data_IF_585477657473
#
_entry.id   IF_585477657473
#
_cell.length_a   1.000
_cell.length_b   1.000
_cell.length_c   1.000
_cell.angle_alpha   90.00
_cell.angle_beta   90.00
_cell.angle_gamma   90.00
#
_symmetry.space_group_name_H-M   'P 1'
#
loop_
_entity.id
_entity.type
_entity.pdbx_description
1 polymer ?
#
# COMPACT_ATOMS: atom_id res chain seq x y z
N UNK A 1 49.48 30.45 40.24
CA UNK A 1 49.87 30.01 39.52
C UNK A 1 49.42 29.44 38.16
N UNK A 2 50.40 29.80 37.30
CA UNK A 2 50.05 30.49 35.67
C UNK A 2 49.65 28.81 34.55
N UNK A 3 48.73 28.55 33.49
CA UNK A 3 48.86 27.74 32.53
C UNK A 3 49.07 28.46 31.81
N UNK A 4 49.75 28.14 30.48
CA UNK A 4 50.02 28.77 29.14
C UNK A 4 48.82 28.57 28.04
N UNK A 5 48.78 29.36 27.36
CA UNK A 5 48.43 29.18 26.07
C UNK A 5 49.30 28.41 24.87
N UNK A 6 48.56 27.57 24.52
CA UNK A 6 49.75 26.85 23.79
C UNK A 6 48.31 27.01 22.16
N UNK A 7 49.12 27.90 21.12
CA UNK A 7 48.34 27.95 19.73
C UNK A 7 48.60 27.09 18.75
N UNK A 8 47.39 27.06 18.01
CA UNK A 8 47.21 26.17 16.76
C UNK A 8 47.55 27.21 15.90
N UNK A 9 48.53 26.30 15.14
CA UNK A 9 49.09 27.20 13.42
C UNK A 9 48.29 27.20 12.71
N UNK A 10 47.70 28.29 11.90
CA UNK A 10 46.79 29.11 10.98
C UNK A 10 47.05 28.16 9.81
N UNK A 11 45.72 27.72 9.22
CA UNK A 11 45.37 26.92 7.86
C UNK A 11 45.19 28.16 7.03
N UNK A 12 45.85 28.36 5.86
CA UNK A 12 45.85 29.31 4.52
C UNK A 12 44.79 28.72 3.86
N UNK A 13 43.40 29.53 3.47
CA UNK A 13 42.86 29.50 2.39
C UNK A 13 43.10 29.21 1.02
N UNK A 14 42.80 28.23 0.75
CA UNK A 14 42.49 27.62 -0.71
C UNK A 14 42.03 28.11 -1.63
N UNK A 15 42.64 29.00 -2.57
CA UNK A 15 41.48 29.55 -3.22
C UNK A 15 40.78 28.79 -4.40
N UNK A 16 39.38 29.43 -4.91
CA UNK A 16 38.75 28.80 -5.54
C UNK A 16 38.87 28.79 -6.87
N UNK A 17 38.41 27.32 -7.59
CA UNK A 17 38.67 27.25 -9.31
C UNK A 17 38.48 28.38 -10.19
N UNK A 18 38.78 28.55 -10.99
CA UNK A 18 38.39 29.85 -11.78
C UNK A 18 37.64 29.00 -13.09
N UNK A 19 36.53 29.51 -13.81
CA UNK A 19 35.34 28.98 -14.38
C UNK A 19 35.99 29.98 -15.87
N UNK A 20 36.57 28.63 -16.62
CA UNK A 20 37.00 29.34 -18.07
C UNK A 20 35.92 28.99 -18.84
N UNK A 21 35.27 29.88 -19.54
CA UNK A 21 34.52 29.61 -20.42
C UNK A 21 35.10 29.60 -21.74
N UNK A 22 35.03 28.06 -22.22
CA UNK A 22 35.58 27.85 -23.24
C UNK A 22 34.82 26.93 -24.52
N UNK A 23 34.60 27.48 -25.82
CA UNK A 23 33.20 27.00 -26.46
C UNK A 23 33.86 25.81 -27.26
N UNK A 24 32.22 25.27 -27.02
CA UNK A 24 31.76 24.20 -28.34
C UNK A 24 32.89 23.23 -28.81
N UNK A 25 33.19 22.14 -28.38
CA UNK A 25 32.54 21.13 -29.45
C UNK A 25 32.29 19.25 -29.44
N UNK A 26 31.52 18.90 -29.61
CA UNK A 26 30.49 17.32 -29.42
C UNK A 26 31.21 16.51 -29.35
N UNK A 27 31.54 16.00 -27.55
CA UNK A 27 32.58 14.81 -27.43
C UNK A 27 31.37 14.60 -26.18
N UNK A 28 30.94 12.87 -26.59
CA UNK A 28 29.71 11.64 -25.31
C UNK A 28 30.10 12.68 -24.15
N UNK A 29 29.12 12.20 -23.16
CA UNK A 29 29.08 11.98 -22.13
C UNK A 29 29.71 10.61 -21.26
N UNK A 30 30.48 10.25 -20.58
CA UNK A 30 30.60 9.40 -19.69
C UNK A 30 30.04 9.08 -19.01
N UNK A 31 28.33 9.07 -18.86
CA UNK A 31 27.75 8.43 -17.63
C UNK A 31 26.87 7.73 -18.31
N UNK A 32 27.37 6.62 -17.58
CA UNK A 32 26.79 4.96 -17.82
C UNK A 32 25.64 4.38 -17.29
N UNK A 33 24.73 5.32 -17.32
CA UNK A 33 23.15 5.51 -17.26
C UNK A 33 22.54 4.49 -18.12
N UNK A 34 22.63 3.39 -18.43
CA UNK A 34 21.66 3.22 -19.62
C UNK A 34 19.83 2.85 -19.41
N UNK A 35 19.54 4.44 -20.02
CA UNK A 35 18.19 4.43 -20.35
C UNK A 35 17.33 3.37 -20.36
N UNK A 36 16.60 2.45 -19.86
CA UNK A 36 15.52 1.66 -20.50
C UNK A 36 14.93 2.03 -20.54
N UNK A 37 15.06 2.23 -22.51
CA UNK A 37 14.22 2.17 -23.36
C UNK A 37 13.11 1.32 -23.33
N UNK A 38 12.02 1.58 -23.20
CA UNK A 38 10.57 1.18 -23.17
C UNK A 38 10.34 1.03 -24.93
N UNK A 39 9.20 0.37 -25.58
CA UNK A 39 8.87 0.64 -26.67
C UNK A 39 7.54 1.49 -26.73
N UNK A 40 7.70 2.53 -27.50
CA UNK A 40 6.59 2.88 -27.63
C UNK A 40 5.38 2.52 -28.13
N UNK A 41 4.53 2.48 -27.55
CA UNK A 41 3.46 1.70 -28.02
C UNK A 41 2.13 1.06 -27.31
N UNK A 42 2.73 1.61 -25.99
CA UNK A 42 1.84 1.16 -24.59
C UNK A 42 0.75 2.39 -24.40
N UNK A 43 -0.81 2.14 -24.48
CA UNK A 43 -1.92 2.97 -23.83
C UNK A 43 -1.28 4.18 -23.33
N UNK A 44 -2.44 4.50 -24.36
CA UNK A 44 -3.31 6.12 -24.00
C UNK A 44 -4.14 5.90 -22.86
N UNK A 45 -4.10 6.56 -21.68
CA UNK A 45 -6.12 6.40 -20.58
C UNK A 45 -6.59 6.67 -21.08
N UNK A 46 -7.91 6.62 -21.42
CA UNK A 46 -9.14 7.02 -21.56
C UNK A 46 -9.65 7.62 -19.75
N UNK A 47 -9.79 8.37 -19.67
CA UNK A 47 -10.16 8.91 -18.45
C UNK A 47 -11.28 8.57 -18.08
N UNK A 48 -12.24 8.36 -19.00
CA UNK A 48 -13.44 7.72 -18.96
C UNK A 48 -13.67 6.64 -18.30
N UNK A 49 -12.67 5.70 -18.66
CA UNK A 49 -12.50 4.51 -18.11
C UNK A 49 -12.58 4.06 -16.57
N UNK A 50 -12.06 4.85 -15.69
CA UNK A 50 -11.96 4.73 -14.40
C UNK A 50 -13.10 4.80 -13.12
N UNK A 51 -14.11 5.36 -14.36
CA UNK A 51 -15.79 5.22 -13.34
C UNK A 51 -16.41 4.03 -13.73
N UNK A 52 -16.63 3.00 -12.52
CA UNK A 52 -17.14 2.00 -12.81
C UNK A 52 -19.19 2.44 -13.26
N UNK A 53 -19.44 2.42 -14.73
CA UNK A 53 -20.67 3.19 -15.21
C UNK A 53 -21.93 2.13 -14.56
N UNK A 54 -22.34 2.67 -13.42
CA UNK A 54 -23.56 1.82 -12.38
C UNK A 54 -24.64 2.83 -13.21
N UNK A 55 -24.70 1.80 -14.21
CA UNK A 55 -26.16 1.74 -14.87
C UNK A 55 -26.96 1.25 -13.54
N UNK A 56 -27.76 2.50 -13.92
CA UNK A 56 -28.86 1.76 -12.99
C UNK A 56 -30.11 0.37 -13.71
N UNK A 57 -29.89 -0.40 -12.93
CA UNK A 57 -31.14 -1.74 -13.17
C UNK A 57 -30.26 -2.77 -13.49
N UNK A 58 -29.48 -3.12 -13.58
CA UNK A 58 -28.82 -4.43 -13.41
C UNK A 58 -27.89 -5.01 -12.33
N UNK A 59 -28.54 -6.55 -11.98
CA UNK A 59 -27.59 -6.90 -10.61
C UNK A 59 -26.36 -6.78 -10.98
N UNK A 60 -25.65 -5.51 -10.41
CA UNK A 60 -24.23 -5.70 -10.20
C UNK A 60 -23.53 -6.90 -9.83
N UNK A 61 -22.45 -7.62 -10.98
CA UNK A 61 -21.95 -8.55 -10.65
C UNK A 61 -20.79 -7.83 -9.26
N UNK A 62 -21.11 -8.98 -8.25
CA UNK A 62 -19.75 -8.44 -7.37
C UNK A 62 -18.06 -8.39 -8.05
N UNK A 63 -17.36 -7.29 -7.85
CA UNK A 63 -16.37 -6.94 -8.36
C UNK A 63 -15.05 -8.27 -8.16
N UNK A 64 -14.38 -8.91 -8.60
CA UNK A 64 -13.39 -9.84 -8.37
C UNK A 64 -12.32 -9.11 -7.78
N UNK A 65 -11.83 -9.28 -6.70
CA UNK A 65 -10.74 -8.79 -6.05
C UNK A 65 -9.65 -9.76 -5.59
N UNK A 66 -8.45 -9.69 -6.01
CA UNK A 66 -7.48 -10.32 -4.74
C UNK A 66 -6.68 -9.46 -3.95
N UNK A 67 -6.87 -9.68 -2.62
CA UNK A 67 -6.25 -8.65 -1.74
C UNK A 67 -5.44 -9.31 -0.86
N UNK A 68 -3.94 -8.12 -1.42
CA UNK A 68 -2.05 -8.86 -0.88
C UNK A 68 -2.55 -7.71 0.43
N UNK A 69 -1.59 -8.68 1.65
CA UNK A 69 -1.42 -8.10 2.93
C UNK A 69 -0.68 -8.57 3.86
N UNK A 70 0.20 -8.06 4.98
CA UNK A 70 0.76 -7.83 6.10
C UNK A 70 0.27 -8.35 7.21
N UNK A 71 -0.96 -8.59 7.51
CA UNK A 71 -1.45 -8.64 8.20
C UNK A 71 -1.04 -8.21 9.65
N UNK A 72 -1.17 -6.74 9.92
CA UNK A 72 -1.03 -6.32 11.49
C UNK A 72 -2.23 -5.26 10.90
N UNK A 73 -2.18 -4.41 12.23
CA UNK A 73 -3.25 -3.70 13.22
C UNK A 73 -4.45 -3.16 12.28
N UNK A 74 -4.33 -2.66 10.98
CA UNK A 74 -5.30 -1.80 10.08
C UNK A 74 -5.54 -2.91 8.80
N UNK A 75 -4.29 -3.88 8.78
CA UNK A 75 -4.98 -5.00 7.86
C UNK A 75 -6.55 -5.82 8.47
N UNK A 76 -6.45 -5.66 9.43
CA UNK A 76 -7.41 -6.43 10.28
C UNK A 76 -8.48 -6.00 9.87
N UNK A 77 -8.60 -4.38 9.66
CA UNK A 77 -9.86 -4.38 9.58
C UNK A 77 -10.09 -3.98 7.83
N UNK A 78 -9.32 -4.22 6.85
CA UNK A 78 -9.25 -3.97 5.95
C UNK A 78 -9.74 -5.29 5.25
N UNK A 79 -9.00 -6.63 5.75
CA UNK A 79 -9.99 -8.21 5.48
C UNK A 79 -11.14 -8.24 5.60
N UNK A 80 -11.71 -7.77 6.92
CA UNK A 80 -13.15 -7.81 7.68
C UNK A 80 -13.92 -7.09 7.10
N UNK A 81 -13.61 -5.66 6.47
CA UNK A 81 -14.10 -5.36 5.87
C UNK A 81 -14.78 -5.41 4.12
N UNK A 82 -13.43 -6.26 3.17
CA UNK A 82 -13.49 -6.57 2.27
C UNK A 82 -14.48 -7.95 2.51
N UNK A 83 -14.29 -8.48 3.43
CA UNK A 83 -15.20 -9.84 3.69
C UNK A 83 -16.44 -9.89 3.81
N UNK A 84 -16.64 -8.79 4.51
CA UNK A 84 -18.15 -8.22 4.95
C UNK A 84 -18.94 -7.62 4.30
N UNK A 85 -18.54 -7.33 2.19
CA UNK A 85 -18.50 -6.70 1.30
C UNK A 85 -18.76 -7.14 0.40
N UNK A 86 -20.78 -7.53 -0.23
CA UNK A 86 -20.88 -8.42 -0.94
C UNK A 86 -21.08 -7.63 -2.27
N UNK A 87 -20.82 -6.78 -2.40
CA UNK A 87 -20.11 -5.88 -3.76
C UNK A 87 -18.65 -6.42 -4.17
N UNK A 88 -18.21 -6.79 -3.54
CA UNK A 88 -16.58 -7.72 -3.60
C UNK A 88 -16.89 -9.08 -3.62
N UNK A 89 -16.06 -9.50 -4.73
CA UNK A 89 -16.10 -11.03 -4.88
C UNK A 89 -14.48 -10.89 -4.35
N UNK A 90 -13.85 -11.87 -3.54
CA UNK A 90 -12.68 -11.72 -2.96
C UNK A 90 -12.20 -13.20 -3.43
N UNK A 91 -11.57 -13.31 -4.00
CA UNK A 91 -11.25 -14.71 -4.81
C UNK A 91 -9.66 -15.37 -3.93
N UNK A 92 -9.05 -14.46 -3.49
CA UNK A 92 -7.97 -14.68 -2.68
C UNK A 92 -7.56 -13.85 -1.65
N UNK A 93 -6.54 -14.19 -0.51
CA UNK A 93 -6.51 -13.10 0.06
C UNK A 93 -4.70 -13.87 0.48
N UNK A 94 -3.25 -12.67 -0.32
CA UNK A 94 -2.21 -13.25 -0.45
C UNK A 94 -1.37 -12.63 0.39
N UNK A 95 -0.64 -12.92 1.67
CA UNK A 95 0.11 -12.87 2.28
C UNK A 95 1.85 -12.71 2.05
N UNK A 96 2.18 -11.39 2.81
CA UNK A 96 3.98 -11.45 2.47
C UNK A 96 4.20 -10.88 4.44
N UNK A 97 5.12 -10.61 4.53
CA UNK A 97 5.78 -10.58 5.74
C UNK A 97 5.44 -8.94 5.43
N UNK A 98 6.25 -8.06 6.25
CA UNK A 98 6.30 -6.68 6.61
C UNK A 98 6.31 -6.45 7.88
N UNK A 99 4.44 -6.09 8.18
CA UNK A 99 4.29 -5.35 9.67
C UNK A 99 5.05 -6.23 10.87
N UNK A 100 4.62 -7.50 10.57
CA UNK A 100 6.17 -8.36 11.28
C UNK A 100 6.19 -9.47 10.28
N UNK A 101 7.44 -10.80 11.07
CA UNK A 101 7.46 -12.03 10.05
C UNK A 101 6.26 -12.79 9.29
N UNK A 102 5.89 -13.18 8.68
CA UNK A 102 5.49 -13.74 7.68
C UNK A 102 4.70 -15.10 8.32
N UNK A 103 5.11 -15.41 9.25
CA UNK A 103 4.86 -16.51 9.75
C UNK A 103 3.38 -15.98 10.44
N UNK A 104 3.72 -14.88 11.06
CA UNK A 104 2.68 -14.33 12.13
C UNK A 104 1.75 -13.86 11.37
N UNK A 105 2.11 -12.96 9.87
CA UNK A 105 0.80 -11.95 9.43
C UNK A 105 0.24 -13.49 8.81
N UNK A 106 1.13 -14.33 8.17
CA UNK A 106 0.32 -15.12 7.53
C UNK A 106 -1.19 -15.75 8.64
N UNK A 107 -0.60 -16.84 10.37
CA UNK A 107 -1.39 -17.07 11.18
C UNK A 107 -2.25 -15.92 11.99
N UNK A 108 -2.34 -14.61 11.38
CA UNK A 108 -3.15 -13.61 11.83
C UNK A 108 -4.18 -13.47 10.87
N UNK A 109 -3.98 -13.41 9.40
CA UNK A 109 -4.72 -13.73 8.46
C UNK A 109 -5.83 -14.66 8.39
N UNK A 110 -5.34 -16.11 8.62
CA UNK A 110 -6.36 -17.36 8.49
C UNK A 110 -7.02 -17.37 10.04
N UNK A 111 -6.36 -16.55 11.37
CA UNK A 111 -7.30 -16.63 12.14
C UNK A 111 -8.65 -14.98 11.69
N UNK A 112 -8.64 -14.57 11.14
CA UNK A 112 -9.42 -13.26 11.40
C UNK A 112 -10.16 -14.03 9.69
N UNK A 113 -9.81 -14.39 9.09
CA UNK A 113 -10.81 -15.89 7.53
C UNK A 113 -11.57 -16.22 8.38
N UNK A 114 -10.91 -17.37 9.47
CA UNK A 114 -12.28 -18.34 10.56
C UNK A 114 -12.89 -17.51 11.32
N UNK A 115 -12.55 -16.33 12.23
CA UNK A 115 -13.11 -15.54 12.79
C UNK A 115 -14.84 -15.13 11.96
N UNK A 116 -14.47 -14.48 10.60
CA UNK A 116 -15.25 -13.79 9.71
C UNK A 116 -16.33 -15.11 9.00
N UNK A 117 -15.82 -16.28 9.45
CA UNK A 117 -16.56 -17.64 8.58
C UNK A 117 -16.16 -17.84 7.12
N UNK A 118 -15.14 -17.31 6.97
CA UNK A 118 -14.81 -17.17 5.45
C UNK A 118 -14.70 -18.58 4.94
N UNK A 119 -14.46 -19.05 3.32
CA UNK A 119 -14.07 -19.59 2.76
C UNK A 119 -13.06 -19.49 1.97
N UNK A 120 -13.00 -17.88 1.50
CA UNK A 120 -11.95 -17.56 0.66
C UNK A 120 -10.46 -17.97 1.21
N UNK A 121 -9.64 -18.87 0.52
CA UNK A 121 -8.03 -19.44 0.49
C UNK A 121 -7.49 -18.17 0.62
N UNK A 122 -6.47 -18.60 1.62
CA UNK A 122 -5.15 -17.69 2.43
C UNK A 122 -4.21 -18.01 1.59
N UNK A 123 -3.35 -17.44 0.97
CA UNK A 123 -1.98 -18.01 0.37
C UNK A 123 -0.57 -17.64 0.70
N UNK A 124 0.00 -18.84 1.24
CA UNK A 124 1.19 -17.97 2.36
C UNK A 124 2.26 -17.26 0.72
N UNK A 125 2.43 -15.65 0.81
CA UNK A 125 3.48 -15.10 0.32
C UNK A 125 5.03 -15.01 0.24
N UNK A 126 5.72 -13.57 0.09
CA UNK A 126 7.08 -13.27 0.25
C UNK A 126 7.27 -13.40 1.79
N UNK A 127 8.19 -14.05 2.01
CA UNK A 127 8.81 -13.64 3.70
C UNK A 127 10.06 -12.58 3.50
N UNK A 128 10.46 -11.77 2.42
CA UNK A 128 11.05 -10.94 2.12
C UNK A 128 10.49 -10.07 0.41
N UNK A 129 11.79 -8.88 0.75
CA UNK A 129 11.67 -8.20 -0.73
C UNK A 129 11.88 -8.88 -1.64
N UNK A 130 11.85 -8.06 -3.36
CA UNK A 130 12.37 -8.42 -3.90
C UNK A 130 14.11 -7.91 -3.85
N UNK A 131 14.57 -7.15 -3.06
CA UNK A 131 15.94 -7.12 -2.70
C UNK A 131 16.02 -6.79 -1.12
N UNK A 132 16.89 -7.67 -0.49
CA UNK A 132 17.07 -7.05 1.22
C UNK A 132 16.16 -8.06 1.78
N UNK A 133 15.91 -7.52 3.15
CA UNK A 133 14.80 -8.00 4.37
C UNK A 133 14.12 -7.09 4.39
N UNK A 134 12.73 -7.78 4.48
CA UNK A 134 11.85 -6.90 5.61
C UNK A 134 11.94 -5.69 6.75
N UNK A 135 11.94 -4.71 6.48
CA UNK A 135 12.00 -3.95 8.02
C UNK A 135 10.37 -4.27 8.43
N UNK A 136 10.32 -4.14 9.83
CA UNK A 136 9.27 -4.64 10.52
C UNK A 136 9.32 -3.28 11.27
N UNK A 137 7.87 -3.45 11.66
CA UNK A 137 7.40 -2.50 12.47
C UNK A 137 6.08 -3.16 14.11
N UNK A 138 7.06 -3.55 15.13
CA UNK A 138 6.57 -3.94 15.82
C UNK A 138 5.50 -3.12 17.12
N UNK A 139 6.46 -1.53 17.09
CA UNK A 139 6.53 -0.60 17.93
C UNK A 139 4.80 -0.32 17.55
N UNK A 140 4.68 -0.34 16.41
CA UNK A 140 2.66 -0.39 15.76
C UNK A 140 2.03 -1.38 16.26
N UNK A 141 2.62 -2.25 15.58
CA UNK A 141 1.79 -3.81 15.36
C UNK A 141 1.68 -4.74 16.57
N UNK A 142 2.60 -4.50 17.67
CA UNK A 142 3.33 -5.37 18.49
C UNK A 142 4.12 -6.48 17.72
N UNK A 143 5.05 -7.33 18.77
CA UNK A 143 5.67 -8.49 18.63
C UNK A 143 4.61 -9.85 17.46
N UNK A 144 3.21 -9.57 18.20
CA UNK A 144 2.41 -10.69 17.66
C UNK A 144 1.30 -9.96 16.22
N UNK A 145 2.03 -8.83 15.90
CA UNK A 145 0.92 -8.16 14.45
C UNK A 145 -0.69 -7.39 14.87
N UNK A 146 -0.94 -7.96 16.14
CA UNK A 146 -2.82 -7.54 16.16
C UNK A 146 -2.55 -7.14 17.81
N UNK A 147 -1.46 -6.45 18.06
CA UNK A 147 -1.41 -5.34 19.71
C UNK A 147 -1.78 -6.30 20.60
N UNK A 148 -1.38 -7.68 20.75
CA UNK A 148 -1.76 -8.58 21.71
C UNK A 148 -3.31 -8.97 22.05
N UNK A 149 -3.86 -9.40 20.83
CA UNK A 149 -4.90 -9.61 20.43
C UNK A 149 -5.19 -10.96 20.37
N UNK A 150 -5.42 -12.14 21.03
CA UNK A 150 -5.02 -13.33 20.49
C UNK A 150 -6.83 -13.61 20.00
N UNK A 151 -6.40 -14.55 19.22
CA UNK A 151 -8.03 -14.96 18.00
C UNK A 151 -7.40 -16.23 18.10
N UNK A 152 -8.67 -16.99 17.39
CA UNK A 152 -8.93 -18.43 16.96
C UNK A 152 -7.46 -18.94 16.12
N UNK A 153 -7.38 -20.11 16.56
CA UNK A 153 -6.53 -20.48 15.31
C UNK A 153 -7.50 -20.75 14.09
N UNK A 154 -6.49 -19.82 12.97
CA UNK A 154 -7.39 -19.93 11.73
C UNK A 154 -7.11 -21.61 11.10
N UNK A 155 -6.26 -22.17 11.20
CA UNK A 155 -5.48 -23.81 10.51
C UNK A 155 -4.57 -23.37 9.66
N UNK A 156 -4.80 -23.94 8.17
CA UNK A 156 -3.51 -24.09 7.69
C UNK A 156 -3.87 -22.90 6.18
N UNK A 157 -2.83 -22.87 5.68
CA UNK A 157 -3.03 -22.04 3.95
C UNK A 157 -3.32 -22.68 2.62
N UNK A 158 -3.40 -22.73 2.04
CA UNK A 158 -4.11 -22.98 0.91
C UNK A 158 -2.37 -23.48 0.34
N UNK A 159 -2.09 -24.96 -0.64
CA UNK A 159 -0.97 -25.18 -0.60
C UNK A 159 -0.27 -24.85 -1.61
N UNK A 160 -0.74 -23.41 -2.74
CA UNK A 160 -0.29 -23.09 -3.60
C UNK A 160 0.63 -21.22 -3.05
N UNK A 161 1.69 -21.23 -3.49
CA UNK A 161 2.38 -19.90 -3.58
C UNK A 161 1.46 -18.79 -4.27
N UNK A 162 1.51 -17.51 -3.28
CA UNK A 162 0.24 -16.31 -3.46
C UNK A 162 0.99 -15.86 -4.90
N UNK A 163 2.21 -15.93 -5.21
CA UNK A 163 2.61 -15.77 -6.76
C UNK A 163 2.06 -16.45 -7.59
N UNK A 164 2.00 -17.66 -7.67
CA UNK A 164 1.29 -19.10 -8.41
C UNK A 164 -0.22 -19.00 -8.15
N UNK A 165 -0.87 -18.64 -6.86
CA UNK A 165 -2.44 -18.58 -7.09
C UNK A 165 -2.95 -17.07 -7.80
N UNK A 166 -1.95 -15.74 -7.52
CA UNK A 166 -2.61 -14.77 -8.57
C UNK A 166 -2.22 -15.07 -9.91
N UNK A 167 -1.00 -15.27 -10.34
CA UNK A 167 -1.13 -15.62 -11.68
C UNK A 167 -2.61 -16.88 -11.94
N UNK A 168 -3.24 -17.72 -11.37
CA UNK A 168 -3.45 -18.96 -12.07
C UNK A 168 -5.19 -18.17 -11.81
N UNK A 169 -5.20 -17.51 -10.64
CA UNK A 169 -6.87 -16.66 -10.88
C UNK A 169 -6.74 -15.55 -11.65
N UNK A 170 -5.67 -15.16 -12.20
CA UNK A 170 -5.86 -13.64 -13.49
C UNK A 170 -6.07 -14.58 -14.53
N UNK A 171 -5.36 -15.69 -15.03
CA UNK A 171 -5.63 -16.59 -16.17
C UNK A 171 -7.19 -17.26 -16.31
N UNK A 172 -7.11 -17.56 -15.41
CA UNK A 172 -8.60 -18.66 -15.31
C UNK A 172 -9.79 -17.48 -15.39
N UNK A 173 -9.49 -16.50 -14.77
CA UNK A 173 -10.81 -15.13 -14.11
C UNK A 173 -11.59 -15.17 -15.63
N UNK A 174 -12.81 -15.39 -16.29
CA UNK A 174 -13.56 -15.23 -17.39
C UNK A 174 -13.93 -13.06 -17.50
N UNK A 175 -13.33 -12.62 -15.92
CA UNK A 175 -13.61 -11.17 -16.12
C UNK A 175 -12.02 -10.78 -15.53
N UNK A 176 -11.91 -9.28 -15.80
CA UNK A 176 -10.46 -8.90 -15.35
C UNK A 176 -10.25 -8.48 -13.81
N UNK A 177 -9.61 -8.91 -13.01
CA UNK A 177 -9.57 -8.67 -11.36
C UNK A 177 -8.89 -7.83 -11.05
N UNK A 178 -9.08 -6.77 -9.67
CA UNK A 178 -8.43 -5.62 -8.98
C UNK A 178 -7.72 -6.30 -8.32
N UNK A 179 -6.33 -6.08 -8.02
CA UNK A 179 -5.60 -6.35 -7.19
C UNK A 179 -5.23 -5.17 -6.17
N UNK A 180 -5.56 -5.24 -4.79
CA UNK A 180 -5.60 -4.64 -4.02
C UNK A 180 -4.64 -4.92 -2.97
N UNK A 181 -3.47 -4.06 -2.91
CA UNK A 181 -2.50 -4.33 -2.21
C UNK A 181 -2.40 -3.70 -0.75
N UNK A 182 -2.19 -3.98 -0.30
CA UNK A 182 -1.98 -2.81 1.44
C UNK A 182 -1.11 -3.68 2.18
N UNK A 183 -0.08 -4.11 1.67
CA UNK A 183 1.48 -4.81 2.22
C UNK A 183 2.81 -4.28 1.50
N UNK A 184 3.58 -4.83 1.23
CA UNK A 184 5.08 -4.54 0.35
C UNK A 184 4.30 -5.63 -0.66
N UNK A 185 4.39 -4.97 -1.74
CA UNK A 185 3.67 -5.27 -2.82
C UNK A 185 4.54 -6.61 -3.53
N UNK A 186 5.26 -7.34 -2.75
CA UNK A 186 5.91 -8.13 -3.33
C UNK A 186 5.23 -9.55 -4.21
N UNK A 187 4.28 -9.83 -3.92
CA UNK A 187 3.45 -11.29 -4.73
C UNK A 187 2.75 -10.38 -5.81
N UNK A 188 2.46 -9.56 -6.17
CA UNK A 188 1.68 -8.74 -7.17
C UNK A 188 2.65 -8.52 -7.82
N UNK A 189 3.99 -8.11 -7.63
CA UNK A 189 4.93 -7.52 -8.17
C UNK A 189 5.52 -9.12 -9.08
N UNK A 190 5.98 -10.13 -7.98
CA UNK A 190 6.24 -11.86 -8.59
C UNK A 190 5.34 -11.72 -10.01
N UNK A 191 3.98 -12.17 -9.50
CA UNK A 191 3.01 -12.43 -10.41
C UNK A 191 3.50 -12.38 -11.75
N UNK A 192 3.48 -10.78 -11.99
CA UNK A 192 3.22 -9.77 -13.03
C UNK A 192 4.77 -9.39 -14.21
N UNK A 193 5.58 -9.79 -12.82
CA UNK A 193 7.02 -9.61 -13.58
C UNK A 193 7.43 -10.81 -14.28
N UNK A 194 6.71 -12.28 -13.83
CA UNK A 194 7.15 -13.05 -14.18
C UNK A 194 6.25 -13.22 -15.38
N UNK A 195 5.03 -13.27 -15.57
CA UNK A 195 4.23 -13.36 -16.54
C UNK A 195 3.55 -11.99 -17.00
N UNK A 196 3.92 -11.25 -17.57
CA UNK A 196 3.83 -9.60 -18.11
C UNK A 196 2.13 -9.67 -18.70
N UNK A 197 1.68 -10.78 -19.34
CA UNK A 197 0.78 -10.99 -20.47
C UNK A 197 -0.38 -11.05 -19.67
N UNK A 198 -0.29 -10.96 -18.48
CA UNK A 198 -1.44 -11.72 -17.43
C UNK A 198 -2.24 -9.76 -17.30
N UNK A 199 -1.02 -8.58 -17.03
CA UNK A 199 -1.35 -7.17 -16.88
C UNK A 199 -2.67 -7.03 -17.68
N UNK A 200 -3.07 -7.81 -18.87
CA UNK A 200 -4.21 -7.35 -19.56
C UNK A 200 -5.74 -8.01 -18.85
N UNK A 201 -5.26 -8.74 -18.33
CA UNK A 201 -6.44 -9.20 -17.10
C UNK A 201 -6.61 -8.77 -15.87
N UNK A 202 -5.79 -7.52 -15.47
CA UNK A 202 -5.91 -6.49 -14.10
C UNK A 202 -7.16 -5.91 -14.42
N UNK A 203 -8.10 -5.68 -13.99
CA UNK A 203 -8.96 -4.16 -14.08
C UNK A 203 -8.17 -3.09 -13.29
N UNK A 204 -8.00 -3.10 -12.24
CA UNK A 204 -7.23 -2.33 -11.40
C UNK A 204 -6.35 -2.74 -10.19
N UNK A 205 -5.18 -1.90 -10.36
CA UNK A 205 -4.13 -1.80 -9.03
C UNK A 205 -4.47 -0.90 -8.55
N UNK A 206 -4.81 -1.27 -6.92
CA UNK A 206 -5.45 -0.26 -5.57
C UNK A 206 -4.33 -0.74 -4.60
N UNK A 207 -3.46 0.43 -4.16
CA UNK A 207 -2.69 0.21 -3.40
C UNK A 207 -2.50 1.12 -1.91
N UNK A 208 -2.98 0.40 -0.55
CA UNK A 208 -2.18 1.84 0.44
C UNK A 208 -0.44 1.56 0.10
N UNK A 209 -0.46 2.80 0.04
CA UNK A 209 1.16 2.63 -0.33
C UNK A 209 1.72 4.31 -0.84
N UNK A 210 3.14 4.99 0.00
CA UNK A 210 3.28 5.98 -0.31
C UNK A 210 3.02 7.26 -0.18
N UNK A 211 4.17 8.38 0.05
CA UNK A 211 3.58 9.48 0.68
C UNK A 211 4.25 10.52 -0.37
N UNK A 212 3.05 11.85 -0.60
CA UNK A 212 3.69 12.64 -1.34
C UNK A 212 4.52 14.06 -0.31
N UNK A 213 3.91 13.82 0.54
CA UNK A 213 4.90 14.46 1.63
C UNK A 213 5.73 14.07 2.42
N UNK A 214 5.39 13.70 3.68
CA UNK A 214 6.29 13.18 4.66
C UNK A 214 6.57 11.53 4.11
N UNK A 215 6.84 10.32 4.68
CA UNK A 215 6.83 9.18 5.08
C UNK A 215 6.50 8.64 6.75
N UNK A 216 6.78 8.19 6.87
CA UNK A 216 6.14 7.12 8.18
C UNK A 216 7.34 6.90 8.95
N UNK A 217 8.04 5.64 7.70
CA UNK A 217 9.03 4.65 8.17
C UNK A 217 10.97 5.48 8.27
N UNK A 218 10.78 6.60 7.00
CA UNK A 218 11.56 7.33 7.21
C UNK A 218 10.94 8.84 6.47
N UNK A 219 11.87 9.80 6.87
CA UNK A 219 11.05 11.38 6.49
C UNK A 219 10.91 11.58 5.13
N UNK A 220 11.37 9.98 4.46
CA UNK A 220 11.46 10.41 2.94
C UNK A 220 10.27 9.55 2.13
N UNK A 221 10.13 7.87 2.77
CA UNK A 221 9.29 6.86 2.32
C UNK A 221 8.04 6.60 3.41
N UNK A 222 7.08 5.89 3.04
CA UNK A 222 6.06 5.52 3.43
C UNK A 222 6.71 3.85 3.85
N UNK A 223 5.55 3.26 4.78
CA UNK A 223 6.67 2.04 5.34
C UNK A 223 6.47 0.87 3.86
N UNK A 224 5.19 0.77 3.54
CA UNK A 224 5.42 -0.60 2.16
C UNK A 224 6.17 -0.11 0.84
N UNK A 225 5.99 1.14 0.63
CA UNK A 225 6.90 1.54 -0.39
C UNK A 225 8.45 1.07 -0.29
N UNK A 226 9.06 1.79 1.27
CA UNK A 226 10.07 1.43 2.05
C UNK A 226 10.80 -0.14 1.80
N UNK A 227 9.51 -0.68 1.81
CA UNK A 227 10.16 -2.27 2.24
C UNK A 227 10.45 -2.92 0.66
N UNK A 228 9.53 -2.26 0.10
CA UNK A 228 10.12 -2.93 -1.44
C UNK A 228 9.96 -2.11 -2.58
N UNK A 229 10.58 -1.15 -2.34
CA UNK A 229 10.56 0.22 -3.40
C UNK A 229 10.90 -0.34 -5.00
N UNK A 230 11.45 -1.66 -5.33
CA UNK A 230 11.84 -2.12 -6.38
C UNK A 230 10.09 -3.19 -7.26
N UNK A 231 9.41 -3.44 -6.05
CA UNK A 231 8.30 -4.51 -6.55
C UNK A 231 6.97 -3.16 -6.80
N UNK A 232 6.81 -2.37 -5.95
CA UNK A 232 6.31 -1.53 -6.32
C UNK A 232 6.95 -0.57 -8.04
N UNK A 233 8.08 -0.21 -8.36
CA UNK A 233 8.51 0.24 -9.62
C UNK A 233 7.72 -0.08 -10.11
N UNK A 234 8.41 -1.95 -10.35
CA UNK A 234 7.33 -2.93 -11.33
C UNK A 234 5.61 -2.56 -11.44
N UNK A 235 5.44 -2.33 -10.42
CA UNK A 235 3.70 -2.21 -10.67
C UNK A 235 3.37 -0.86 -11.19
N UNK A 236 4.26 0.14 -11.04
CA UNK A 236 4.22 1.46 -11.70
C UNK A 236 4.57 1.35 -13.34
N UNK A 237 4.83 0.11 -13.85
CA UNK A 237 5.61 -0.01 -14.95
C UNK A 237 4.83 -0.89 -15.56
N UNK A 238 4.01 -1.59 -15.43
CA UNK A 238 3.38 -2.67 -15.72
C UNK A 238 2.38 -2.51 -16.69
N UNK A 239 1.88 -1.00 -16.87
CA UNK A 239 1.08 -0.19 -18.06
C UNK A 239 -0.41 -0.40 -17.71
N UNK A 240 -0.51 -0.42 -16.59
CA UNK A 240 -2.13 -0.38 -15.54
C UNK A 240 -1.60 0.89 -14.54
N UNK A 241 -2.74 2.03 -14.62
CA UNK A 241 -2.12 2.79 -13.63
C UNK A 241 -2.97 2.65 -12.47
N UNK A 242 -2.19 2.98 -10.98
CA UNK A 242 -1.93 2.29 -9.77
C UNK A 242 -3.07 3.34 -9.38
N UNK A 243 -4.03 3.24 -8.31
CA UNK A 243 -4.62 3.82 -7.34
C UNK A 243 -4.05 3.89 -6.04
N UNK A 244 -3.50 5.20 -5.76
CA UNK A 244 -2.84 5.17 -4.36
C UNK A 244 -3.82 6.25 -3.29
N UNK A 245 -3.83 5.20 -2.25
CA UNK A 245 -4.16 5.41 -1.12
C UNK A 245 -3.21 5.75 0.08
N UNK A 246 -2.60 7.45 -0.56
CA UNK A 246 -0.89 7.49 0.84
C UNK A 246 -1.59 7.70 1.47
N UNK A 247 -0.27 8.40 2.68
CA UNK A 247 -0.41 8.86 4.01
C UNK A 247 -1.30 9.90 3.69
N UNK A 248 -1.12 10.81 2.95
CA UNK A 248 -1.80 12.15 3.27
C UNK A 248 -3.38 11.70 3.12
N UNK A 249 -3.75 10.87 2.39
CA UNK A 249 -5.06 10.45 2.49
C UNK A 249 -5.49 9.95 4.16
N UNK A 250 -4.88 8.33 4.07
CA UNK A 250 -4.97 7.78 4.98
C UNK A 250 -4.98 8.67 6.32
N UNK A 251 -4.09 9.39 6.52
CA UNK A 251 -4.29 10.64 7.76
C UNK A 251 -5.33 11.43 8.17
N UNK A 252 -6.49 11.22 7.16
CA UNK A 252 -7.31 12.06 7.26
C UNK A 252 -8.99 11.14 7.78
N UNK A 253 -8.32 9.70 8.11
CA UNK A 253 -9.32 8.22 8.48
C UNK A 253 -8.84 8.31 10.07
N UNK A 254 -9.21 8.92 11.20
CA UNK A 254 -8.19 8.88 12.07
C UNK A 254 -9.40 7.84 13.01
N UNK A 255 -8.59 6.89 14.10
CA UNK A 255 -9.73 6.60 14.57
C UNK A 255 -9.70 6.71 15.80
N UNK A 256 -10.13 7.99 16.26
CA UNK A 256 -10.54 8.91 17.36
C UNK A 256 -11.19 7.64 18.56
N UNK A 257 -11.39 8.39 20.11
CA UNK A 257 -11.90 7.77 21.09
C UNK A 257 -12.92 7.94 20.89
N UNK A 258 -14.07 8.79 20.16
CA UNK A 258 -15.50 9.28 20.52
C UNK A 258 -15.72 7.28 18.80
N UNK A 259 -15.43 7.95 17.40
CA UNK A 259 -15.39 6.98 16.87
C UNK A 259 -15.39 5.55 16.99
N UNK A 260 -14.01 5.44 17.63
CA UNK A 260 -13.79 4.15 18.22
C UNK A 260 -15.32 3.56 19.62
N UNK A 261 -15.76 4.12 20.63
CA UNK A 261 -16.92 4.04 20.88
C UNK A 261 -18.11 4.00 19.89
N UNK A 262 -18.66 4.62 19.36
CA UNK A 262 -19.17 4.94 18.41
C UNK A 262 -19.38 3.02 17.37
N UNK A 263 -18.09 2.79 17.16
CA UNK A 263 -18.01 1.55 16.52
C UNK A 263 -18.28 0.15 17.37
N UNK A 264 -17.83 0.18 18.74
CA UNK A 264 -18.43 -0.91 20.23
C UNK A 264 -20.21 -0.77 19.73
N UNK A 265 -20.58 0.49 19.98
CA UNK A 265 -22.12 0.62 20.24
C UNK A 265 -22.87 0.02 19.06
N UNK A 266 -21.92 -0.38 18.22
CA UNK A 266 -23.28 -0.89 17.40
C UNK A 266 -23.37 -2.92 16.77
N UNK A 267 -22.58 -3.24 18.23
CA UNK A 267 -23.09 -4.59 18.32
C UNK A 267 -21.79 -5.31 19.00
N UNK A 268 -22.28 -6.45 19.20
CA UNK A 268 -21.42 -7.40 20.07
C UNK A 268 -20.86 -8.88 19.08
N UNK A 269 -20.55 -8.72 18.21
CA UNK A 269 -20.23 -10.01 16.94
C UNK A 269 -18.75 -9.70 16.99
N UNK A 270 -18.26 -11.03 17.30
CA UNK A 270 -16.74 -11.54 17.62
C UNK A 270 -15.96 -10.60 16.68
N UNK A 271 -16.11 -10.47 15.36
CA UNK A 271 -15.20 -9.20 14.23
C UNK A 271 -15.37 -8.16 14.35
N UNK A 272 -16.44 -7.75 15.00
CA UNK A 272 -16.66 -6.21 15.36
C UNK A 272 -15.95 -6.06 16.66
N UNK A 273 -16.39 -6.97 17.69
CA UNK A 273 -15.35 -7.08 18.93
C UNK A 273 -13.69 -6.84 19.00
N UNK A 274 -13.29 -7.86 17.66
CA UNK A 274 -12.05 -8.11 17.48
C UNK A 274 -11.54 -7.23 17.26
N UNK A 275 -12.15 -6.15 16.05
CA UNK A 275 -11.80 -5.22 15.47
C UNK A 275 -11.56 -3.86 16.25
N UNK A 276 -12.17 -3.56 17.24
CA UNK A 276 -12.12 -2.29 17.75
C UNK A 276 -11.11 -3.03 19.17
N UNK A 277 -10.86 -3.92 19.39
CA UNK A 277 -9.82 -4.35 20.85
C UNK A 277 -8.68 -4.30 19.70
N UNK A 278 -8.21 -4.62 18.69
CA UNK A 278 -7.14 -4.74 17.92
C UNK A 278 -6.62 -2.75 17.92
N UNK A 279 -8.15 -2.00 17.14
CA UNK A 279 -7.60 -0.49 17.15
C UNK A 279 -7.51 0.08 18.34
N UNK A 280 -7.82 -0.50 19.51
CA UNK A 280 -8.13 0.45 20.87
C UNK A 280 -6.17 -0.27 21.51
N UNK A 281 -5.72 -1.21 20.61
CA UNK A 281 -4.26 -1.79 20.99
C UNK A 281 -3.24 -0.62 20.49
N UNK A 282 -3.59 0.36 19.00
CA UNK A 282 -2.41 0.95 18.51
C UNK A 282 -2.47 1.91 19.06
N UNK A 283 -0.93 2.03 19.26
CA UNK A 283 -0.09 3.40 20.08
C UNK A 283 -0.93 4.68 19.64
N UNK A 284 -1.37 5.50 20.45
CA UNK A 284 -1.53 6.67 19.77
C UNK A 284 -0.45 7.97 19.61
N UNK A 285 -0.33 8.51 18.55
CA UNK A 285 0.24 9.69 18.50
C UNK A 285 -0.38 11.10 19.67
N UNK A 286 1.17 11.41 20.50
CA UNK A 286 0.13 12.95 21.36
C UNK A 286 -0.02 14.07 20.19
N UNK A 287 0.04 14.13 19.12
CA UNK A 287 0.45 14.68 17.68
C UNK A 287 -1.51 14.89 16.92
N UNK A 288 -1.96 13.57 16.87
CA UNK A 288 -3.10 13.32 16.54
C UNK A 288 -4.03 13.02 17.63
N UNK A 289 -5.02 13.60 17.35
CA UNK A 289 -6.63 12.78 17.90
C UNK A 289 -7.10 11.36 18.18
N UNK A 290 -6.06 10.67 17.12
CA UNK A 290 -6.36 9.42 16.74
C UNK A 290 -5.50 8.63 15.78
N UNK A 291 -5.54 7.25 15.79
CA UNK A 291 -5.03 6.75 15.31
C UNK A 291 -4.72 7.03 13.51
N UNK A 292 -4.41 6.86 12.70
CA UNK A 292 -4.95 6.53 11.14
C UNK A 292 -5.15 5.33 10.64
N UNK A 293 -5.99 5.23 10.43
CA UNK A 293 -6.82 4.10 9.66
C UNK A 293 -5.96 3.62 8.25
N UNK A 294 -5.26 3.11 8.22
CA UNK A 294 -4.61 3.06 6.66
C UNK A 294 -5.08 2.16 5.76
N UNK A 295 -5.26 1.04 5.92
CA UNK A 295 -5.41 -0.60 4.59
C UNK A 295 -6.76 -0.30 4.38
N UNK A 296 -8.00 -0.42 5.34
CA UNK A 296 -9.48 -0.29 5.25
C UNK A 296 -9.50 1.11 3.96
N UNK A 297 -9.04 2.25 4.15
CA UNK A 297 -8.96 2.99 2.76
C UNK A 297 -9.17 2.76 1.72
N UNK A 298 -8.13 1.30 1.23
CA UNK A 298 -8.26 1.16 -0.54
C UNK A 298 -9.40 0.38 -0.51
N UNK A 299 -9.58 -0.63 0.43
CA UNK A 299 -10.93 -1.54 0.10
C UNK A 299 -11.91 -0.29 0.18
N UNK A 300 -12.19 0.65 0.72
CA UNK A 300 -13.71 1.45 0.68
C UNK A 300 -13.16 2.66 -0.38
N UNK A 301 -12.51 2.65 -1.29
CA UNK A 301 -12.09 3.21 -2.45
C UNK A 301 -13.01 2.22 -3.48
N UNK A 302 -12.95 1.00 -3.18
CA UNK A 302 -13.72 -0.02 -4.33
C UNK A 302 -15.38 -0.58 -4.43
N UNK A 303 -15.24 -0.14 -2.71
CA UNK A 303 -17.00 0.00 -2.22
C UNK A 303 -17.65 1.71 -2.31
N UNK A 304 -17.08 2.70 -2.45
CA UNK A 304 -17.35 3.74 -1.80
C UNK A 304 -16.53 4.47 -2.79
N UNK A 305 -16.47 4.56 -4.00
CA UNK A 305 -15.59 5.75 -4.66
C UNK A 305 -15.90 7.27 -4.09
N UNK A 306 -17.36 7.87 -3.89
CA UNK A 306 -17.68 9.18 -3.83
C UNK A 306 -17.54 9.40 -2.65
N UNK A 307 -16.57 8.36 -1.27
CA UNK A 307 -16.71 9.40 -0.29
C UNK A 307 -14.65 9.99 -0.64
N UNK A 308 -14.19 9.80 -1.95
CA UNK A 308 -13.30 10.22 -2.47
C UNK A 308 -12.86 11.36 -3.69
N UNK A 309 -11.97 11.94 -3.54
CA UNK A 309 -11.56 12.87 -4.84
C UNK A 309 -10.13 12.32 -5.43
N UNK A 310 -9.99 12.31 -6.23
CA UNK A 310 -9.00 12.00 -6.89
C UNK A 310 -8.03 12.91 -8.15
N UNK A 311 -7.06 12.42 -7.97
CA UNK A 311 -6.21 13.11 -8.88
C UNK A 311 -4.72 12.49 -10.11
N UNK A 312 -5.20 12.22 -11.42
CA UNK A 312 -4.92 11.73 -12.27
C UNK A 312 -3.40 12.25 -12.28
N UNK A 313 -2.10 11.49 -12.34
CA UNK A 313 -0.55 12.06 -12.02
C UNK A 313 0.54 10.90 -12.23
N UNK A 314 1.75 11.44 -12.83
CA UNK A 314 2.92 10.60 -12.88
C UNK A 314 3.20 10.23 -11.41
N UNK A 315 3.74 9.03 -11.20
CA UNK A 315 4.38 8.66 -10.13
C UNK A 315 5.74 7.11 -10.39
N UNK A 316 6.64 7.51 -9.60
CA UNK A 316 7.63 7.35 -9.29
C UNK A 316 8.29 6.27 -7.90
N UNK A 317 9.10 5.55 -7.75
CA UNK A 317 9.44 5.60 -6.82
C UNK A 317 11.22 5.58 -6.43
N UNK A 318 11.73 6.14 -6.14
CA UNK A 318 13.12 5.74 -5.67
C UNK A 318 13.76 5.22 -5.30
N UNK A 319 14.56 4.28 -6.25
CA UNK A 319 15.45 3.10 -6.16
C UNK A 319 16.66 3.19 -5.21
N UNK A 320 16.93 4.40 -5.33
CA UNK A 320 19.15 5.01 -5.09
C UNK A 320 19.01 4.89 -3.90
N UNK A 321 20.39 4.04 -3.06
CA UNK A 321 20.54 3.68 -1.66
C UNK A 321 20.59 5.00 -1.34
N UNK A 322 20.18 6.08 -1.39
CA UNK A 322 20.18 7.69 -0.46
C UNK A 322 19.18 7.45 0.52
N UNK A 323 18.80 8.76 1.15
CA UNK A 323 18.18 9.08 1.81
C UNK A 323 16.75 8.57 1.64
N UNK A 324 16.65 9.24 0.03
CA UNK A 324 15.08 9.19 -0.74
C UNK A 324 14.54 7.79 -1.01
N UNK A 325 15.46 6.69 -0.70
CA UNK A 325 15.67 5.25 -0.73
C UNK A 325 13.56 4.57 -0.75
N UNK A 326 12.86 4.50 -1.56
CA UNK A 326 11.29 4.34 -1.29
C UNK A 326 10.67 5.45 -0.86
N UNK A 327 11.40 6.73 -1.73
CA UNK A 327 9.99 7.84 -1.19
C UNK A 327 9.08 7.69 -3.18
N UNK A 328 8.04 7.72 -2.98
CA UNK A 328 7.30 7.84 -3.88
C UNK A 328 7.15 9.53 -4.52
N UNK A 329 7.40 9.32 -5.68
CA UNK A 329 7.41 10.97 -6.34
C UNK A 329 6.09 11.28 -7.42
N UNK A 330 5.29 11.50 -6.70
CA UNK A 330 4.21 11.98 -7.35
C UNK A 330 3.87 13.46 -7.85
N UNK A 331 3.80 13.50 -9.13
CA UNK A 331 3.97 14.44 -10.04
C UNK A 331 2.31 14.68 -9.96
N UNK A 332 2.06 15.72 -8.88
CA UNK A 332 0.86 16.47 -9.01
C UNK A 332 0.30 17.58 -9.25
N UNK A 333 1.35 18.52 -10.01
CA UNK A 333 1.39 19.62 -10.91
C UNK A 333 2.00 19.61 -11.79
N UNK A 334 2.09 18.49 -12.38
CA UNK A 334 2.68 17.90 -14.70
C UNK A 334 3.54 18.93 -14.46
N UNK A 335 4.59 19.00 -13.28
CA UNK A 335 6.46 19.08 -13.97
C UNK A 335 6.78 19.02 -14.74
N UNK A 336 6.70 17.04 -14.73
CA UNK A 336 7.35 16.39 -15.86
C UNK A 336 6.53 16.17 -16.91
N UNK A 337 7.04 15.57 -18.35
CA UNK A 337 6.52 15.34 -19.71
C UNK A 337 6.07 13.86 -19.16
N UNK A 338 5.92 13.39 -18.28
CA UNK A 338 5.84 11.77 -17.89
C UNK A 338 4.25 11.74 -18.25
N UNK A 339 4.05 10.26 -18.37
CA UNK A 339 2.70 9.80 -19.25
C UNK A 339 2.16 9.69 -17.66
N UNK A 340 0.88 10.01 -16.81
CA UNK A 340 0.07 9.59 -16.07
C UNK A 340 0.02 8.00 -16.08
N UNK A 341 0.40 7.35 -14.74
CA UNK A 341 0.35 5.61 -14.58
C UNK A 341 -0.22 6.14 -13.07
N UNK A 342 -0.76 6.58 -12.74
CA UNK A 342 -1.43 6.43 -11.42
C UNK A 342 -2.53 7.40 -11.18
N UNK A 343 -3.37 7.19 -10.16
CA UNK A 343 -4.70 7.65 -9.81
C UNK A 343 -4.45 8.37 -8.31
N UNK A 344 -4.49 9.70 -7.67
CA UNK A 344 -3.82 9.74 -6.56
C UNK A 344 -5.71 9.71 -5.51
N UNK A 345 -5.99 9.10 -4.85
CA UNK A 345 -6.74 9.72 -3.62
C UNK A 345 -6.36 10.97 -2.78
N UNK A 346 -7.13 11.75 -2.54
CA UNK A 346 -6.44 13.60 -2.70
C UNK A 346 -7.03 13.41 -1.06
N UNK A 347 -8.63 13.49 -0.88
CA UNK A 347 -9.52 13.68 0.08
C UNK A 347 -10.69 12.61 0.58
N UNK A 348 -10.65 12.65 1.78
CA UNK A 348 -11.64 11.60 1.83
C UNK A 348 -12.83 11.92 3.21
N UNK A 349 -14.23 11.59 2.90
CA UNK A 349 -15.17 12.01 3.43
C UNK A 349 -14.93 10.55 4.78
N UNK A 350 -14.52 11.30 6.16
CA UNK A 350 -14.19 10.31 6.87
C UNK A 350 -15.10 10.17 8.06
N UNK A 351 -16.12 10.23 8.08
CA UNK A 351 -17.68 10.36 8.66
C UNK A 351 -18.48 8.95 7.70
N UNK A 352 -18.21 9.63 6.08
CA UNK A 352 -19.13 8.44 5.54
C UNK A 352 -18.01 7.32 5.30
N UNK A 353 -16.80 7.08 5.61
CA UNK A 353 -15.94 6.12 5.89
C UNK A 353 -16.12 5.13 6.93
N UNK A 354 -15.64 6.00 8.09
CA UNK A 354 -16.23 5.22 9.27
C UNK A 354 -17.98 4.54 9.33
N UNK A 355 -18.33 5.45 9.29
CA UNK A 355 -20.34 4.55 8.64
C UNK A 355 -20.60 3.78 8.05
N UNK A 356 -19.70 3.55 7.03
CA UNK A 356 -19.29 2.45 6.25
C UNK A 356 -18.57 1.01 6.84
N UNK A 357 -17.61 1.81 7.40
CA UNK A 357 -16.58 0.68 8.01
C UNK A 357 -17.72 -0.20 9.17
N UNK A 358 -18.43 0.63 9.97
CA UNK A 358 -19.35 0.16 10.97
C UNK A 358 -20.24 -0.72 10.58
N UNK A 359 -21.49 -0.23 9.48
CA UNK A 359 -22.18 -1.19 8.70
C UNK A 359 -21.82 -2.26 8.54
N UNK A 360 -20.60 -2.63 7.85
CA UNK A 360 -20.60 -3.35 7.77
C UNK A 360 -19.39 -4.73 8.49
N UNK A 361 -18.67 -4.00 9.43
CA UNK A 361 -18.13 -5.00 10.46
C UNK A 361 -19.30 -5.63 10.87
N UNK A 362 -20.33 -4.71 11.32
CA UNK A 362 -21.40 -4.99 12.28
C UNK A 362 -22.89 -6.73 11.98
N UNK A 363 -22.28 -6.62 10.35
CA UNK A 363 -22.76 -7.88 9.49
C UNK A 363 -21.98 -9.29 9.89
N UNK A 364 -20.64 -9.16 10.13
CA UNK A 364 -20.05 -10.43 10.51
C UNK A 364 -19.94 -11.04 11.86
N UNK A 365 -19.61 -12.38 11.90
CA UNK A 365 -20.65 -13.65 13.13
C UNK A 365 -19.66 -12.55 14.48
#
# INVERSE_FOLDING_TARGET
>A
MAFGETGCPGTRPVPAPRVDHGDADGGARPDGHREVTFPRGWYRPNPSAILPCLGKGAIAMATPIILDCDTGTDDALAILLALASPELDVRAITVAGGNVGLDRTLANTLALTRLARSEVPVYQGADRPLLGSFFNEPRIHGVDGLGGIVLPDGGQPAPELAADAIRRILRTSPEPVTLVGVAPVTNLALALMTEPALTAKVADIVLMSGAWAEGNATPAAEFNALNDPEALAVLLACGRPVVFATLELTAQALVTADRLTALRALGTGLCLTAACDIQASVPRSRRLPGAPLHDPCAVAWLLRPALFTTRSCSARVDLGPGIGRGRTVIDRWDRTTDAHNAVLLETLDADGFFALLGERLARLP
#
